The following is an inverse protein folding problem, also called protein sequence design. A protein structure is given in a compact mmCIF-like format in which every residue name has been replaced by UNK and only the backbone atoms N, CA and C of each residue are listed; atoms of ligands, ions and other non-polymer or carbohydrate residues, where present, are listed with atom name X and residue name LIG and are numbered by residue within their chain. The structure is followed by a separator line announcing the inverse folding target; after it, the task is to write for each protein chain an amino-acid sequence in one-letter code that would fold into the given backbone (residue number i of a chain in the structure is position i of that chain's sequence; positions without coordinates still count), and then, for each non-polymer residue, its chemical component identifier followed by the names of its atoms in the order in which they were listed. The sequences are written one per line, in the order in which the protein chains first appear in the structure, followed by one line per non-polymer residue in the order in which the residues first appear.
data_IF_290075860781
#
_entry.id   IF_290075860781
#
_cell.length_a   1.000
_cell.length_b   1.000
_cell.length_c   1.000
_cell.angle_alpha   90.00
_cell.angle_beta   90.00
_cell.angle_gamma   90.00
#
_symmetry.space_group_name_H-M   'P 1'
#
loop_
_entity.id
_entity.type
_entity.pdbx_description
1 polymer ?
#
# COMPACT_ATOMS: atom_id res chain seq x y z
N UNK A 1 -8.78 -12.36 -8.92
CA UNK A 1 -8.36 -11.03 -9.17
C UNK A 1 -6.54 -11.21 -8.00
N UNK A 2 -5.78 -10.83 -8.76
CA UNK A 2 -4.51 -10.42 -7.75
C UNK A 2 -4.18 -8.88 -7.93
N UNK A 3 -4.05 -7.90 -7.07
CA UNK A 3 -4.17 -6.30 -7.30
C UNK A 3 -2.89 -6.23 -5.90
N UNK A 4 -2.09 -5.28 -6.89
CA UNK A 4 -1.56 -4.50 -6.47
C UNK A 4 -1.93 -3.26 -5.68
N UNK A 5 -1.17 -2.83 -4.48
CA UNK A 5 -1.44 -1.20 -4.10
C UNK A 5 -0.51 -0.81 -3.72
N UNK A 6 -0.02 0.18 -3.99
CA UNK A 6 1.45 1.56 -3.46
C UNK A 6 0.79 2.80 -2.99
N UNK A 7 0.39 2.82 -1.26
CA UNK A 7 0.52 3.48 -0.45
C UNK A 7 1.29 4.51 -0.83
N UNK A 8 1.35 5.63 -1.04
CA UNK A 8 2.28 6.48 -0.85
C UNK A 8 2.49 8.03 -0.08
N UNK A 9 1.12 8.78 0.47
CA UNK A 9 0.94 9.05 1.84
C UNK A 9 0.67 8.37 2.87
N UNK A 10 1.23 8.68 4.26
CA UNK A 10 1.22 8.43 5.29
C UNK A 10 -0.21 8.59 5.97
N UNK A 11 -0.95 9.92 5.40
CA UNK A 11 -2.24 10.16 5.76
C UNK A 11 -3.50 9.42 5.39
N UNK A 12 -3.27 8.88 4.72
CA UNK A 12 -3.98 7.85 4.21
C UNK A 12 -3.98 6.29 5.19
N UNK A 13 -2.93 6.19 5.87
CA UNK A 13 -2.59 5.43 7.10
C UNK A 13 -3.64 5.76 8.29
N UNK A 14 -2.77 6.63 8.65
CA UNK A 14 -3.25 7.78 9.84
C UNK A 14 -4.89 8.06 9.58
N UNK A 15 -5.76 8.55 8.68
CA UNK A 15 -7.06 8.67 8.44
C UNK A 15 -8.07 7.43 8.86
N UNK A 16 -7.38 6.18 8.44
CA UNK A 16 -7.88 4.93 8.80
C UNK A 16 -8.28 4.69 7.29
N UNK A 17 -8.37 5.57 6.39
CA UNK A 17 -8.69 5.43 4.56
C UNK A 17 -7.93 4.05 4.58
N UNK A 18 -6.84 3.53 4.52
CA UNK A 18 -6.17 2.15 3.88
C UNK A 18 -6.99 1.15 4.41
N UNK A 19 -7.38 0.91 5.81
CA UNK A 19 -8.02 -0.03 6.19
C UNK A 19 -9.54 -0.13 5.61
N UNK A 20 -9.80 1.11 5.20
CA UNK A 20 -11.20 0.86 3.98
C UNK A 20 -11.32 0.20 2.74
N UNK A 21 -9.92 1.08 2.35
CA UNK A 21 -9.22 0.36 0.84
C UNK A 21 -8.69 -0.80 1.09
N UNK A 22 -8.01 -1.41 2.02
CA UNK A 22 -7.90 -2.72 1.55
C UNK A 22 -9.08 -3.56 2.12
N UNK A 23 -10.36 -3.58 2.91
CA UNK A 23 -11.20 -4.10 3.46
C UNK A 23 -12.26 -4.10 1.64
N UNK A 24 -12.37 -2.96 1.46
CA UNK A 24 -13.51 -3.05 0.06
C UNK A 24 -12.37 -3.73 -1.16
N UNK A 25 -11.12 -3.53 -1.42
CA UNK A 25 -10.48 -4.40 -2.48
C UNK A 25 -10.17 -6.14 -1.99
N UNK A 26 -10.67 -6.58 -1.14
CA UNK A 26 -10.35 -8.27 -0.34
C UNK A 26 -11.56 -8.55 -0.98
N UNK A 27 -12.40 -7.87 -1.47
CA UNK A 27 -13.89 -8.75 -1.75
C UNK A 27 -13.94 -8.68 -3.49
N UNK A 28 -12.90 -8.88 -3.97
CA UNK A 28 -13.38 -8.11 -5.26
C UNK A 28 -11.55 -8.93 -5.79
N UNK A 29 -10.18 -9.40 -4.37
CA UNK A 29 -8.96 -10.21 -5.02
C UNK A 29 -8.16 -10.32 -3.72
N UNK A 30 -7.08 -11.25 -3.93
CA UNK A 30 -6.30 -11.06 -3.31
C UNK A 30 -5.34 -9.56 -3.18
N UNK A 31 -4.56 -9.01 -2.06
CA UNK A 31 -4.01 -7.98 -2.42
C UNK A 31 -2.86 -7.76 -1.91
N UNK A 32 -1.97 -7.23 -2.78
CA UNK A 32 -0.24 -7.37 -2.47
C UNK A 32 -0.12 -5.77 -1.85
N UNK A 33 -0.60 -5.05 -0.91
CA UNK A 33 -0.11 -3.67 -0.47
C UNK A 33 1.09 -3.14 -0.13
N UNK A 34 1.71 -2.29 -0.48
CA UNK A 34 3.16 -2.00 0.04
C UNK A 34 3.22 -0.12 0.48
N UNK A 35 3.83 0.42 1.08
CA UNK A 35 3.90 1.56 1.37
C UNK A 35 5.53 1.68 1.38
N UNK A 36 5.96 3.26 0.85
CA UNK A 36 7.42 3.41 0.54
C UNK A 36 7.49 4.77 1.34
N UNK A 37 8.45 5.69 1.33
CA UNK A 37 9.26 6.28 2.49
C UNK A 37 8.99 6.27 3.54
N UNK A 38 9.76 6.98 4.60
CA UNK A 38 10.22 6.59 5.93
C UNK A 38 8.57 7.32 6.96
N UNK A 39 8.03 8.21 6.39
CA UNK A 39 6.82 8.43 7.26
C UNK A 39 5.62 7.18 7.39
N UNK A 40 5.34 7.40 5.95
CA UNK A 40 4.51 5.90 5.70
C UNK A 40 4.68 4.66 6.35
N UNK A 41 6.14 4.24 6.88
CA UNK A 41 6.57 3.21 7.21
C UNK A 41 5.68 3.22 8.79
N UNK A 42 6.44 4.09 9.31
CA UNK A 42 6.04 4.50 10.93
C UNK A 42 4.95 4.92 11.24
N UNK A 43 3.49 5.67 9.83
CA UNK A 43 2.76 5.43 9.93
C UNK A 43 1.87 3.94 10.39
N UNK A 44 2.12 3.55 9.49
CA UNK A 44 1.89 1.96 9.13
C UNK A 44 1.85 0.66 10.78
N UNK A 45 3.28 1.25 11.30
CA UNK A 45 3.59 0.91 12.56
C UNK A 45 2.79 1.27 13.95
N UNK A 46 2.29 2.50 13.48
CA UNK A 46 1.37 3.26 14.55
C UNK A 46 -0.07 2.81 14.66
N UNK A 47 -0.25 2.60 13.41
CA UNK A 47 -1.35 1.85 13.02
C UNK A 47 -1.64 0.32 13.34
N UNK A 48 -0.99 -0.23 13.84
CA UNK A 48 -0.18 -1.90 13.63
C UNK A 48 -1.16 -2.29 12.51
N UNK A 49 -0.85 -2.11 11.32
CA UNK A 49 -1.03 -2.66 9.64
C UNK A 49 0.06 -2.99 9.12
N UNK A 50 1.34 -3.51 9.66
CA UNK A 50 2.44 -4.47 9.48
C UNK A 50 2.09 -5.58 9.09
N UNK A 51 1.07 -6.12 9.65
CA UNK A 51 0.75 -7.82 9.25
C UNK A 51 -0.35 -7.83 7.51
N UNK A 52 -1.02 -6.49 7.07
CA UNK A 52 -1.63 -6.20 5.95
C UNK A 52 -0.94 -5.54 4.96
N UNK A 53 0.47 -4.22 5.23
CA UNK A 53 0.83 -3.36 4.36
C UNK A 53 1.97 -3.81 4.33
N UNK A 54 2.78 -4.18 3.25
CA UNK A 54 4.60 -4.52 3.49
C UNK A 54 5.00 -2.80 3.48
N UNK A 55 5.84 -2.84 4.24
CA UNK A 55 7.32 -1.54 4.26
C UNK A 55 8.08 -1.71 3.82
N UNK A 56 8.57 -2.31 2.60
CA UNK A 56 9.69 -2.77 1.86
C UNK A 56 10.92 -1.86 1.99
N UNK A 57 12.24 -2.19 2.76
CA UNK A 57 12.93 -1.94 2.80
C UNK A 57 13.39 -0.95 1.94
N UNK A 58 14.08 0.36 2.33
CA UNK A 58 14.38 1.53 1.37
C UNK A 58 14.24 1.55 -0.21
N UNK A 59 12.92 1.25 -0.37
CA UNK A 59 12.74 1.05 -2.13
C UNK A 59 12.04 2.34 -2.35
N UNK A 60 12.65 3.01 -3.69
CA UNK A 60 11.79 4.13 -3.85
C UNK A 60 10.07 3.64 -4.33
N UNK A 61 9.57 4.90 -4.03
CA UNK A 61 7.96 4.13 -4.75
C UNK A 61 8.06 3.96 -6.27
N UNK A 62 8.74 4.59 -7.07
CA UNK A 62 8.73 3.94 -8.60
C UNK A 62 9.09 2.37 -8.54
N UNK A 63 10.19 2.21 -7.98
CA UNK A 63 10.79 0.58 -8.30
C UNK A 63 10.05 -0.39 -7.53
N UNK A 64 9.06 0.50 -6.35
CA UNK A 64 7.86 -0.48 -6.12
C UNK A 64 6.51 -0.16 -7.05
N UNK A 65 6.36 0.22 -7.87
CA UNK A 65 5.12 0.30 -8.80
C UNK A 65 5.80 -0.79 -9.99
N UNK A 66 7.36 -0.56 -10.26
CA UNK A 66 8.07 -1.20 -11.29
C UNK A 66 7.84 -3.17 -10.49
N UNK A 67 8.37 -3.27 -9.44
CA UNK A 67 7.90 -4.32 -9.17
C UNK A 67 6.64 -5.14 -9.36
N UNK A 68 5.64 -4.28 -8.87
CA UNK A 68 4.19 -4.60 -8.76
C UNK A 68 4.00 -4.71 -10.54
N UNK A 69 4.08 -4.30 -11.35
CA UNK A 69 3.68 -4.12 -12.57
C UNK A 69 4.33 -5.53 -13.01
N UNK A 70 5.33 -5.89 -12.88
CA UNK A 70 5.77 -6.90 -13.49
C UNK A 70 4.82 -8.57 -13.60
N UNK A 71 4.09 -8.36 -11.89
CA UNK A 71 3.38 -9.17 -11.75
C UNK A 71 1.51 -9.63 -12.64
N UNK A 72 1.47 -8.94 -13.50
CA UNK A 72 0.29 -8.88 -14.13
C UNK A 72 -0.83 -9.00 -13.44
N UNK A 73 -0.95 -7.49 -12.55
CA UNK A 73 -1.93 -7.27 -11.47
C UNK A 73 -2.96 -5.70 -11.71
N UNK A 74 -3.80 -5.90 -10.89
CA UNK A 74 -4.76 -4.58 -11.71
C UNK A 74 -3.84 -3.64 -10.36
N UNK A 75 -3.51 -2.10 -10.76
CA UNK A 75 -2.76 -1.40 -9.90
C UNK A 75 -3.42 -0.29 -9.21
N UNK A 76 -4.09 0.52 -8.27
CA UNK A 76 -4.48 1.44 -7.55
C UNK A 76 -3.44 2.47 -7.06
N UNK A 77 -3.13 3.62 -7.28
CA UNK A 77 -2.12 4.57 -7.23
C UNK A 77 -3.37 5.57 -6.29
N UNK A 78 -3.25 6.17 -4.95
CA UNK A 78 -3.96 6.90 -4.37
C UNK A 78 -2.89 7.83 -3.40
N UNK A 79 -2.87 9.10 -4.31
CA UNK A 79 -2.45 10.43 -3.53
C UNK A 79 -3.35 11.19 -2.63
N UNK A 80 -3.67 11.39 -1.19
CA UNK A 80 -4.27 12.63 -1.15
C UNK A 80 -3.16 13.94 -0.97
N UNK A 81 -3.97 14.79 -1.18
CA UNK A 81 -2.80 16.52 -0.52
C UNK A 81 -2.96 16.62 0.73
#
# INVERSE_FOLDING_TARGET
MKIGLLLHNPYLIDSGNAKNILTSLSKIGTIDAKIAGTMGKTAVFDAHLENKIDTCCNKKPSEIVTKLLKKKRYYYYFESW
#
